data_IF_095689317090
#
_entry.id   IF_095689317090
#
_cell.length_a   1.000
_cell.length_b   1.000
_cell.length_c   1.000
_cell.angle_alpha   90.00
_cell.angle_beta   90.00
_cell.angle_gamma   90.00
#
_symmetry.space_group_name_H-M   'P 1'
#
loop_
_entity.id
_entity.type
_entity.pdbx_description
1 polymer ?
#
# COMPACT_ATOMS: atom_id res chain seq x y z
N UNK A 1 -17.04 7.23 10.04
CA UNK A 1 -16.24 7.79 10.91
C UNK A 1 -15.74 8.51 10.06
N UNK A 2 -15.87 9.60 9.14
CA UNK A 2 -14.56 10.13 8.38
C UNK A 2 -13.20 10.64 8.19
N UNK A 3 -12.88 11.11 9.98
CA UNK A 3 -11.90 11.53 10.06
C UNK A 3 -10.68 10.73 10.43
N UNK A 4 -10.77 9.26 10.18
CA UNK A 4 -10.00 8.13 9.88
C UNK A 4 -9.82 7.76 8.96
N UNK A 5 -9.97 7.97 7.57
CA UNK A 5 -10.19 7.82 6.62
C UNK A 5 -8.41 7.95 5.70
N UNK A 6 -8.19 8.71 6.31
CA UNK A 6 -7.12 8.97 5.32
C UNK A 6 -6.36 9.95 4.24
N UNK A 7 -7.12 10.25 3.08
CA UNK A 7 -7.14 11.00 2.37
C UNK A 7 -6.41 12.48 2.39
N UNK A 8 -5.14 12.81 2.17
CA UNK A 8 -4.75 14.13 2.47
C UNK A 8 -5.36 15.27 1.85
N UNK A 9 -5.92 16.40 2.72
CA UNK A 9 -6.52 17.23 2.43
C UNK A 9 -8.05 16.96 1.89
N UNK A 10 -8.27 15.99 2.13
CA UNK A 10 -10.35 15.76 1.80
C UNK A 10 -10.37 15.72 3.48
N UNK A 11 -10.51 14.42 3.97
CA UNK A 11 -10.70 14.02 5.40
C UNK A 11 -9.71 14.56 6.44
N UNK A 12 -8.83 14.97 6.01
CA UNK A 12 -7.24 15.59 6.95
C UNK A 12 -6.17 15.91 6.57
N UNK A 13 -5.50 16.86 7.39
CA UNK A 13 -4.46 17.62 6.78
C UNK A 13 -3.35 16.43 7.23
N UNK A 14 -2.09 16.81 6.50
CA UNK A 14 -0.71 15.72 6.79
C UNK A 14 -0.06 15.83 8.29
N UNK A 15 -0.10 14.38 8.33
CA UNK A 15 0.99 14.45 10.26
C UNK A 15 2.12 14.33 9.38
N UNK A 16 2.49 15.89 10.23
CA UNK A 16 3.98 16.16 10.12
C UNK A 16 4.63 15.29 10.86
N UNK A 17 6.36 15.88 10.19
CA UNK A 17 7.58 15.16 10.67
C UNK A 17 7.54 15.41 12.47
N UNK A 18 7.40 14.48 12.91
CA UNK A 18 7.85 14.29 14.60
C UNK A 18 6.53 14.60 15.29
N UNK A 19 4.94 14.11 14.72
CA UNK A 19 3.78 14.19 14.95
C UNK A 19 3.08 12.89 14.82
N UNK A 20 2.08 12.73 15.59
CA UNK A 20 1.37 11.07 15.29
C UNK A 20 0.04 11.11 15.48
N UNK A 21 -0.69 10.66 14.83
CA UNK A 21 -2.05 10.61 14.97
C UNK A 21 -3.15 9.06 14.68
N UNK A 22 -3.71 9.19 16.06
CA UNK A 22 -4.06 7.49 15.99
C UNK A 22 -5.33 7.20 15.14
N UNK A 23 -5.14 6.69 14.38
CA UNK A 23 -6.09 5.92 13.23
C UNK A 23 -7.06 5.17 14.26
N UNK A 24 -8.45 5.28 13.78
CA UNK A 24 -9.28 4.45 14.47
C UNK A 24 -10.54 3.57 13.07
N UNK A 25 -10.04 2.46 13.14
CA UNK A 25 -10.40 1.27 12.37
C UNK A 25 -11.38 0.90 12.34
N UNK A 26 -12.81 1.05 11.97
CA UNK A 26 -13.93 0.27 12.42
C UNK A 26 -14.22 -0.93 11.02
N UNK A 27 -14.08 -2.18 11.38
CA UNK A 27 -14.21 -2.87 10.25
C UNK A 27 -15.97 -3.23 10.81
N UNK A 28 -16.74 -3.88 9.96
CA UNK A 28 -18.13 -4.00 10.60
C UNK A 28 -18.47 -5.60 9.73
N UNK A 29 -18.71 -5.61 8.17
CA UNK A 29 -18.68 -6.29 7.41
C UNK A 29 -17.85 -7.18 6.27
N UNK A 30 -16.94 -6.49 6.58
CA UNK A 30 -15.38 -6.72 5.66
C UNK A 30 -14.70 -8.13 6.07
N UNK A 31 -14.72 -9.36 5.53
CA UNK A 31 -14.02 -10.38 5.59
C UNK A 31 -13.22 -11.08 4.38
N UNK A 32 -11.82 -10.93 4.59
CA UNK A 32 -11.26 -11.50 3.48
C UNK A 32 -9.63 -11.03 3.39
N UNK A 33 -9.37 -10.30 2.26
CA UNK A 33 -7.86 -9.61 2.49
C UNK A 33 -8.52 -7.76 2.13
N UNK A 34 -8.29 -6.96 2.87
CA UNK A 34 -8.15 -5.63 2.37
C UNK A 34 -6.48 -5.32 2.00
N UNK A 35 -6.42 -4.30 1.91
CA UNK A 35 -4.79 -3.24 2.20
C UNK A 35 -4.80 -1.72 2.62
N UNK A 36 -4.39 -1.25 2.89
CA UNK A 36 -3.75 -0.17 3.69
C UNK A 36 -2.86 0.54 2.99
N UNK A 37 -2.61 1.70 2.51
CA UNK A 37 -1.53 2.95 2.01
C UNK A 37 -1.55 4.00 2.27
N UNK A 38 -0.45 4.52 2.49
CA UNK A 38 -0.20 6.21 2.50
C UNK A 38 -1.32 7.05 1.14
N UNK A 39 -1.82 8.27 2.28
CA UNK A 39 -2.73 8.70 0.78
C UNK A 39 -2.46 10.38 0.99
N UNK A 40 -1.18 10.49 0.77
CA UNK A 40 -0.48 11.58 0.82
C UNK A 40 0.78 11.61 -0.64
N UNK A 41 0.42 12.75 -1.66
CA UNK A 41 1.12 11.89 -2.92
C UNK A 41 1.14 10.85 -3.37
N UNK A 42 2.42 10.48 -3.69
CA UNK A 42 2.70 9.08 -4.21
C UNK A 42 3.07 8.22 -3.00
N UNK A 43 3.15 8.63 -2.40
CA UNK A 43 4.04 8.31 -0.88
C UNK A 43 3.53 6.16 -0.91
N UNK A 44 2.27 5.93 -1.48
CA UNK A 44 2.18 4.50 -1.58
C UNK A 44 2.85 3.38 -2.24
N UNK A 45 3.73 4.03 -3.32
CA UNK A 45 4.85 3.86 -4.13
C UNK A 45 5.52 2.80 -2.73
N UNK A 46 6.02 2.77 -1.37
CA UNK A 46 6.65 2.54 -0.73
C UNK A 46 6.01 1.82 0.83
N UNK A 47 5.07 3.05 1.38
CA UNK A 47 4.53 2.87 2.54
C UNK A 47 2.87 2.16 2.10
N UNK A 48 2.77 0.87 2.12
CA UNK A 48 1.42 0.03 2.19
C UNK A 48 1.82 -0.94 2.45
N UNK A 49 0.56 -2.04 2.75
CA UNK A 49 0.48 -3.14 3.44
C UNK A 49 -1.01 -4.11 3.18
N UNK A 50 -0.86 -5.35 3.56
CA UNK A 50 -2.12 -6.16 3.42
C UNK A 50 -2.85 -6.40 4.66
N UNK A 51 -4.06 -5.65 5.33
CA UNK A 51 -5.22 -5.94 6.59
C UNK A 51 -5.97 -7.73 6.01
N UNK A 52 -5.65 -8.17 6.89
CA UNK A 52 -6.70 -9.94 6.95
C UNK A 52 -7.43 -9.72 7.70
N UNK A 53 -8.89 -9.99 7.26
CA UNK A 53 -10.12 -9.74 8.21
C UNK A 53 -10.75 -11.29 7.60
N UNK A 54 -9.81 -12.18 9.06
CA UNK A 54 -10.90 -13.27 9.14
C UNK A 54 -12.09 -13.36 9.77
N UNK A 55 -12.98 -14.22 9.44
CA UNK A 55 -14.20 -14.79 9.89
C UNK A 55 -14.21 -14.40 11.60
N UNK A 56 -15.01 -14.29 12.12
CA UNK A 56 -15.55 -13.85 13.41
C UNK A 56 -15.26 -15.01 13.77
N UNK A 57 -15.13 -15.11 15.13
CA UNK A 57 -14.86 -16.21 16.54
C UNK A 57 -16.31 -16.54 15.98
N UNK A 58 -16.41 -18.03 15.78
CA UNK A 58 -17.51 -18.72 15.70
C UNK A 58 -18.01 -19.35 13.89
N UNK A 59 -17.49 -18.38 13.35
CA UNK A 59 -17.84 -18.57 12.11
C UNK A 59 -16.71 -19.12 10.91
N UNK A 60 -17.23 -19.63 10.08
CA UNK A 60 -16.23 -20.35 9.01
C UNK A 60 -16.02 -20.38 7.51
N UNK A 61 -14.88 -19.77 7.39
CA UNK A 61 -14.89 -19.55 6.03
C UNK A 61 -15.87 -20.53 5.02
N UNK A 62 -16.38 -19.99 3.85
CA UNK A 62 -17.54 -20.44 2.97
C UNK A 62 -16.67 -21.79 2.00
N UNK A 63 -15.86 -22.41 2.15
CA UNK A 63 -14.70 -22.99 2.12
C UNK A 63 -14.08 -24.37 2.66
N UNK A 64 -13.36 -25.20 2.58
CA UNK A 64 -12.41 -25.63 3.57
C UNK A 64 -11.43 -25.08 3.88
N UNK A 65 -10.91 -25.14 5.13
CA UNK A 65 -9.70 -24.04 5.79
C UNK A 65 -8.15 -24.42 5.03
N UNK A 66 -7.84 -23.00 4.65
CA UNK A 66 -6.49 -23.28 3.62
C UNK A 66 -5.53 -23.88 4.91
N UNK A 67 -4.40 -24.63 4.36
CA UNK A 67 -3.68 -25.38 4.79
C UNK A 67 -2.32 -24.03 5.33
N UNK A 68 -2.26 -22.86 4.54
CA UNK A 68 -1.50 -21.62 4.85
C UNK A 68 -2.26 -20.93 4.12
N UNK A 69 -1.92 -19.51 4.22
CA UNK A 69 -2.79 -18.53 3.90
C UNK A 69 -1.54 -17.44 3.88
N UNK A 70 -0.87 -17.05 2.43
CA UNK A 70 0.72 -15.95 2.26
C UNK A 70 -0.15 -14.44 1.53
N UNK A 71 -0.34 -13.46 1.59
CA UNK A 71 -0.50 -12.23 1.49
C UNK A 71 1.00 -12.44 -0.07
N UNK A 72 0.30 -12.07 -1.22
CA UNK A 72 0.80 -11.42 -2.52
C UNK A 72 0.56 -10.00 -2.86
N UNK A 73 1.69 -9.03 -2.46
CA UNK A 73 1.50 -7.85 -2.98
C UNK A 73 2.34 -7.07 -4.32
N UNK A 74 1.71 -7.17 -5.37
CA UNK A 74 1.96 -6.34 -6.10
C UNK A 74 2.50 -5.31 -6.54
N UNK A 75 3.49 -4.67 -6.70
CA UNK A 75 4.09 -3.14 -6.31
C UNK A 75 5.28 -2.92 -7.62
N UNK A 76 5.34 -1.90 -7.06
CA UNK A 76 6.78 -1.13 -8.43
C UNK A 76 7.72 -0.34 -7.90
N UNK A 77 8.90 -0.10 -8.41
CA UNK A 77 9.98 0.06 -8.01
C UNK A 77 10.62 1.00 -8.83
N UNK A 78 11.31 2.22 -8.61
CA UNK A 78 11.67 3.52 -8.94
C UNK A 78 13.34 3.43 -8.23
N UNK A 79 14.29 3.15 -9.30
CA UNK A 79 15.70 3.54 -9.01
C UNK A 79 15.80 4.95 -8.23
N UNK A 80 14.88 6.05 -8.94
CA UNK A 80 14.99 7.19 -8.18
C UNK A 80 14.16 7.38 -7.18
N UNK A 81 14.25 8.70 -6.33
CA UNK A 81 13.55 8.91 -5.55
C UNK A 81 12.04 9.07 -6.12
N UNK A 82 11.29 8.39 -5.39
CA UNK A 82 9.32 8.59 -5.58
C UNK A 82 8.87 10.30 -5.56
N UNK A 83 9.82 10.76 -4.59
CA UNK A 83 9.46 12.25 -4.79
C UNK A 83 9.81 13.02 -5.85
N UNK A 84 10.93 13.00 -6.62
CA UNK A 84 11.61 13.36 -7.51
C UNK A 84 11.07 13.39 -9.12
N UNK A 85 10.77 12.07 -9.11
CA UNK A 85 9.65 11.80 -10.18
C UNK A 85 8.19 12.28 -9.87
N UNK A 86 7.65 12.46 -8.93
CA UNK A 86 6.68 13.40 -8.68
C UNK A 86 6.67 15.33 -9.24
N UNK A 87 7.84 15.20 -8.36
CA UNK A 87 8.18 16.61 -9.04
C UNK A 87 8.47 17.34 -10.56
N UNK A 88 9.10 16.43 -11.41
CA UNK A 88 9.56 16.25 -12.48
C UNK A 88 8.12 16.16 -12.98
N UNK A 89 7.27 15.55 -12.86
CA UNK A 89 6.26 15.13 -13.88
C UNK A 89 5.35 16.77 -13.83
N UNK A 90 5.14 16.50 -12.53
CA UNK A 90 4.12 18.05 -12.17
C UNK A 90 4.74 19.57 -12.80
N UNK A 91 6.04 19.35 -12.83
CA UNK A 91 6.86 20.79 -13.31
C UNK A 91 6.66 20.33 -14.99
N UNK A 92 6.82 19.56 -15.50
CA UNK A 92 6.69 19.15 -16.89
C UNK A 92 5.79 19.35 -17.40
N UNK A 93 4.33 18.43 -16.84
CA UNK A 93 2.93 18.09 -17.71
C UNK A 93 3.45 17.18 -18.30
N UNK A 94 4.07 15.84 -18.67
CA UNK A 94 4.05 15.30 -19.22
C UNK A 94 3.30 13.82 -18.36
N UNK A 95 4.22 12.62 -19.25
CA UNK A 95 3.83 11.80 -18.69
C UNK A 95 4.80 11.32 -17.67
N UNK A 96 4.65 10.33 -16.37
CA UNK A 96 5.85 10.60 -15.17
C UNK A 96 6.84 9.32 -16.34
N UNK A 97 7.74 9.19 -15.12
CA UNK A 97 8.90 8.30 -15.76
C UNK A 97 8.46 6.82 -15.16
N UNK A 98 8.17 5.73 -16.10
CA UNK A 98 7.88 4.11 -15.89
C UNK A 98 8.92 4.06 -14.73
N UNK A 99 8.43 2.59 -13.88
CA UNK A 99 8.70 2.09 -12.92
C UNK A 99 10.22 1.57 -13.57
N UNK A 100 11.37 1.10 -12.91
CA UNK A 100 12.07 0.23 -13.22
C UNK A 100 11.82 -1.11 -12.91
N UNK A 101 11.27 -1.77 -12.10
CA UNK A 101 10.54 -2.96 -12.01
C UNK A 101 9.36 -3.12 -11.61
N UNK A 102 8.66 -4.26 -11.47
CA UNK A 102 7.49 -4.51 -10.65
C UNK A 102 8.39 -5.87 -10.12
N UNK A 103 7.32 -5.93 -8.67
CA UNK A 103 7.40 -6.36 -7.62
C UNK A 103 6.53 -7.38 -7.20
N UNK A 104 7.03 -8.63 -6.50
CA UNK A 104 6.01 -9.42 -5.76
C UNK A 104 6.39 -9.32 -4.35
N UNK A 105 5.87 -8.95 -2.88
CA UNK A 105 6.09 -8.81 -2.14
C UNK A 105 7.50 -7.80 -1.69
N UNK A 106 7.62 -6.89 -2.02
CA UNK A 106 9.01 -6.24 -2.27
C UNK A 106 9.98 -6.63 -3.25
N UNK A 107 10.36 -7.51 -3.60
CA UNK A 107 11.04 -8.09 -4.69
C UNK A 107 10.99 -7.96 -6.44
N UNK A 108 11.80 -7.26 -6.80
CA UNK A 108 11.96 -7.25 -8.14
C UNK A 108 11.67 -8.67 -8.67
N UNK A 109 12.51 -9.80 -8.15
CA UNK A 109 12.83 -11.36 -8.63
C UNK A 109 13.82 -11.40 -9.92
N UNK A 110 14.12 -12.76 -10.29
CA UNK A 110 15.26 -13.17 -10.61
C UNK A 110 15.81 -12.49 -12.07
N UNK A 111 14.73 -12.30 -13.02
CA UNK A 111 14.94 -11.52 -14.29
C UNK A 111 15.32 -10.31 -14.26
N UNK A 112 15.17 -9.02 -12.52
CA UNK A 112 16.00 -7.93 -13.01
C UNK A 112 17.07 -8.08 -12.02
N UNK A 113 18.16 -7.18 -12.67
CA UNK A 113 19.75 -6.95 -12.32
C UNK A 113 19.32 -6.96 -10.45
N UNK A 114 20.53 -7.31 -9.99
CA UNK A 114 20.96 -7.71 -8.61
C UNK A 114 19.76 -7.77 -8.28
N UNK A 115 19.05 -8.69 -8.10
CA UNK A 115 18.31 -8.83 -7.47
C UNK A 115 17.54 -10.64 -7.17
N UNK A 116 18.76 -11.91 -7.23
CA UNK A 116 18.67 -12.98 -7.41
C UNK A 116 19.23 -12.96 -5.92
N UNK A 117 18.47 -13.72 -5.07
CA UNK A 117 19.13 -14.31 -3.87
C UNK A 117 20.15 -15.10 -3.48
#
# INVERSE_FOLDING_TARGET
YPWSDGPEFITQCPIMPGNSFIQKVIITEEIGTLWWHAHSDWSRATVHGAVIIYPKRGDRYPFPKPDAEIPIILGEWWKRNITDVVEEFLHDGGDPAKSDAFMINGHPGDFNSCSIV
#
